data_IF_364950682678
#
_entry.id   IF_364950682678
#
_cell.length_a   1.000
_cell.length_b   1.000
_cell.length_c   1.000
_cell.angle_alpha   90.00
_cell.angle_beta   90.00
_cell.angle_gamma   90.00
#
_symmetry.space_group_name_H-M   'P 1'
#
loop_
_entity.id
_entity.type
_entity.pdbx_description
1 polymer ?
#
# COMPACT_ATOMS: atom_id res chain seq x y z
N UNK A 1 -42.48 24.41 14.42
CA UNK A 1 -41.31 23.41 13.87
C UNK A 1 -41.58 22.19 14.38
N UNK A 2 -42.19 20.95 14.06
CA UNK A 2 -42.75 19.68 13.97
C UNK A 2 -41.63 18.82 14.11
N UNK A 3 -41.30 18.45 15.19
CA UNK A 3 -40.01 16.86 15.52
C UNK A 3 -41.07 16.13 14.85
N UNK A 4 -40.24 15.34 13.66
CA UNK A 4 -40.44 14.35 12.64
C UNK A 4 -40.23 13.06 14.08
N UNK A 5 -40.94 12.37 14.73
CA UNK A 5 -41.48 11.33 15.36
C UNK A 5 -40.15 10.20 14.62
N UNK A 6 -40.51 9.86 12.79
CA UNK A 6 -39.30 9.06 12.27
C UNK A 6 -37.99 9.36 12.53
N UNK A 7 -37.17 10.76 12.52
CA UNK A 7 -36.36 10.88 13.10
C UNK A 7 -35.26 10.59 14.28
N UNK A 8 -36.20 10.70 15.03
CA UNK A 8 -35.63 10.23 16.67
C UNK A 8 -35.59 8.83 16.96
N UNK A 9 -36.65 7.78 16.03
CA UNK A 9 -36.13 6.27 15.91
C UNK A 9 -35.23 6.03 15.18
N UNK A 10 -34.88 6.57 14.19
CA UNK A 10 -33.81 6.29 13.23
C UNK A 10 -32.12 6.82 13.87
N UNK A 11 -31.99 7.73 15.06
CA UNK A 11 -31.02 8.11 15.13
C UNK A 11 -31.11 7.36 16.80
N UNK A 12 -32.11 6.76 17.56
CA UNK A 12 -31.68 6.17 18.59
C UNK A 12 -31.54 4.65 18.19
N UNK A 13 -31.81 3.96 16.78
CA UNK A 13 -31.59 2.94 15.86
C UNK A 13 -29.91 2.90 16.14
N UNK A 14 -29.47 3.98 15.49
CA UNK A 14 -28.22 4.13 14.87
C UNK A 14 -26.89 4.22 16.07
N UNK A 15 -27.64 5.05 17.13
CA UNK A 15 -26.77 5.07 18.52
C UNK A 15 -26.58 3.67 18.74
N UNK A 16 -27.90 3.01 19.03
CA UNK A 16 -27.82 1.54 19.32
C UNK A 16 -26.87 0.85 18.98
N UNK A 17 -26.86 0.95 17.66
CA UNK A 17 -25.97 -0.28 16.69
C UNK A 17 -24.48 0.12 17.15
N UNK A 18 -24.26 1.95 17.00
CA UNK A 18 -22.59 1.94 16.98
C UNK A 18 -22.36 1.60 18.27
N UNK A 19 -23.36 1.40 19.49
CA UNK A 19 -22.80 1.25 21.06
C UNK A 19 -22.79 -0.65 20.77
N UNK A 20 -23.36 -1.34 20.20
CA UNK A 20 -23.12 -2.81 20.44
C UNK A 20 -21.87 -3.14 19.43
N UNK A 21 -21.57 -2.07 18.03
CA UNK A 21 -20.76 -2.23 17.16
C UNK A 21 -19.48 -2.20 18.21
N UNK A 22 -18.96 -1.31 18.90
CA UNK A 22 -18.13 -0.81 19.82
C UNK A 22 -17.91 -1.85 20.71
N UNK A 23 -18.94 -2.18 21.50
CA UNK A 23 -19.02 -3.17 22.48
C UNK A 23 -18.38 -4.74 22.11
N UNK A 24 -19.01 -5.16 20.82
CA UNK A 24 -18.61 -6.14 19.93
C UNK A 24 -17.21 -6.73 19.38
N UNK A 25 -16.81 -5.62 19.26
CA UNK A 25 -15.96 -5.59 17.89
C UNK A 25 -14.75 -4.23 18.59
N UNK A 26 -14.11 -3.90 19.93
CA UNK A 26 -13.02 -3.44 20.10
C UNK A 26 -11.94 -3.09 19.89
N UNK A 27 -11.72 -4.61 18.66
CA UNK A 27 -10.42 -4.69 18.00
C UNK A 27 -10.69 -4.41 16.88
N UNK A 28 -11.41 -3.60 16.61
CA UNK A 28 -12.03 -2.85 15.13
C UNK A 28 -10.59 -1.49 14.95
N UNK A 29 -10.77 -0.71 16.03
CA UNK A 29 -9.92 0.45 16.29
C UNK A 29 -8.31 -0.10 15.91
N UNK A 30 -7.93 -1.30 16.33
CA UNK A 30 -6.26 -1.74 16.23
C UNK A 30 -6.44 -2.63 15.04
N UNK A 31 -7.27 -3.09 13.98
CA UNK A 31 -7.52 -3.03 12.24
C UNK A 31 -7.30 -2.28 11.81
N UNK A 32 -7.95 -1.27 11.99
CA UNK A 32 -8.14 0.20 11.28
C UNK A 32 -6.86 0.55 11.58
N UNK A 33 -6.05 0.84 12.69
CA UNK A 33 -4.96 1.37 12.65
C UNK A 33 -3.55 0.66 11.67
N UNK A 34 -4.10 -0.53 12.16
CA UNK A 34 -3.02 -1.57 11.40
C UNK A 34 -2.82 -1.83 9.70
N UNK A 35 -4.33 -1.57 9.27
CA UNK A 35 -4.78 -1.45 7.67
C UNK A 35 -4.51 -0.23 7.05
N UNK A 36 -4.43 0.41 7.63
CA UNK A 36 -4.88 2.10 7.52
C UNK A 36 -3.21 2.40 7.55
N UNK A 37 -2.70 2.20 8.22
CA UNK A 37 -0.75 1.65 8.09
C UNK A 37 -0.14 1.23 7.05
N UNK A 38 -0.73 -0.01 6.77
CA UNK A 38 -0.32 -0.56 5.77
C UNK A 38 -0.78 -0.33 4.57
N UNK A 39 -2.05 0.43 4.16
CA UNK A 39 -2.03 0.90 3.06
C UNK A 39 -1.44 2.70 3.05
N UNK A 40 -0.92 3.22 3.93
CA UNK A 40 -0.14 4.26 3.56
C UNK A 40 1.46 3.76 3.42
N UNK A 41 2.01 2.77 3.81
CA UNK A 41 2.98 2.57 3.72
C UNK A 41 3.24 1.52 2.06
N UNK A 42 1.94 0.97 1.41
CA UNK A 42 2.23 1.03 0.19
C UNK A 42 1.97 1.85 -0.54
N UNK A 43 1.14 3.03 -0.52
CA UNK A 43 0.99 4.53 -1.13
C UNK A 43 2.49 5.70 -0.99
N UNK A 44 3.06 5.06 -0.14
CA UNK A 44 4.15 6.51 0.48
C UNK A 44 5.41 5.75 -0.95
N UNK A 45 5.52 5.07 -1.53
CA UNK A 45 6.42 5.03 -2.45
C UNK A 45 5.79 5.28 -4.10
N UNK A 46 4.74 5.62 -4.49
CA UNK A 46 4.08 5.83 -5.40
C UNK A 46 4.32 7.34 -5.25
N UNK A 47 4.02 7.87 -4.10
CA UNK A 47 4.10 9.38 -3.85
C UNK A 47 5.25 9.74 -3.79
N UNK A 48 6.56 9.42 -3.51
CA UNK A 48 8.03 9.50 -3.38
C UNK A 48 8.38 9.63 -4.69
N UNK A 49 8.06 8.27 -5.63
CA UNK A 49 8.49 8.99 -6.90
C UNK A 49 8.10 9.99 -7.63
N UNK A 50 6.98 9.66 -7.43
CA UNK A 50 5.95 11.42 -8.44
C UNK A 50 6.45 12.53 -7.66
N UNK A 51 6.72 12.71 -6.62
CA UNK A 51 6.96 14.03 -5.69
C UNK A 51 8.75 14.42 -5.64
N UNK A 52 9.68 13.11 -5.74
CA UNK A 52 10.78 13.56 -5.62
C UNK A 52 11.45 13.21 -7.24
N UNK A 53 11.40 12.72 -8.09
CA UNK A 53 11.75 12.34 -9.05
C UNK A 53 10.67 12.57 -10.36
N UNK A 54 9.85 12.70 -9.96
CA UNK A 54 9.03 13.11 -11.17
C UNK A 54 8.69 12.58 -12.04
N UNK A 55 8.48 11.01 -11.81
CA UNK A 55 7.82 10.20 -12.48
C UNK A 55 6.93 9.14 -11.87
N UNK A 56 5.58 8.98 -12.87
CA UNK A 56 4.52 8.09 -12.68
C UNK A 56 5.20 6.89 -12.94
N UNK A 57 5.08 6.03 -11.79
CA UNK A 57 6.06 4.33 -11.76
C UNK A 57 4.66 4.11 -12.21
N UNK A 58 4.39 3.44 -13.61
CA UNK A 58 3.33 2.21 -13.61
C UNK A 58 3.06 0.96 -12.74
N UNK A 59 4.46 0.63 -12.90
CA UNK A 59 5.14 -1.17 -12.46
C UNK A 59 5.23 -0.95 -11.07
N UNK A 60 4.67 0.30 -9.97
CA UNK A 60 4.61 0.24 -8.58
C UNK A 60 3.66 -0.51 -8.21
N UNK A 61 2.75 -1.49 -8.69
CA UNK A 61 2.00 -2.60 -8.46
C UNK A 61 3.00 -4.01 -8.82
N UNK A 62 3.66 -3.88 -9.86
CA UNK A 62 4.45 -5.39 -10.04
C UNK A 62 5.98 -5.48 -9.03
N UNK A 63 6.50 -4.46 -8.84
CA UNK A 63 7.48 -4.19 -7.46
C UNK A 63 6.55 -4.89 -6.02
N UNK A 64 5.49 -4.36 -6.44
CA UNK A 64 4.69 -5.00 -4.28
C UNK A 64 4.34 -6.21 -4.79
N UNK A 65 4.09 -6.59 -5.88
CA UNK A 65 3.75 -8.49 -6.48
C UNK A 65 4.85 -8.56 -6.27
N UNK A 66 5.94 -8.56 -6.68
CA UNK A 66 7.28 -9.22 -6.41
C UNK A 66 7.80 -9.30 -5.17
N UNK A 67 7.82 -8.30 -4.54
CA UNK A 67 8.30 -8.66 -3.03
C UNK A 67 7.40 -9.50 -1.99
N UNK A 68 6.25 -9.29 -2.78
CA UNK A 68 5.26 -10.47 -1.95
C UNK A 68 5.45 -11.70 -2.09
N UNK A 69 5.90 -12.03 -3.37
CA UNK A 69 5.99 -13.47 -4.54
C UNK A 69 7.78 -14.06 -3.63
N UNK A 70 8.64 -13.20 -3.57
CA UNK A 70 9.72 -13.46 -2.85
C UNK A 70 9.42 -13.86 -1.22
N UNK A 71 8.61 -12.72 -0.39
CA UNK A 71 8.22 -12.97 0.74
C UNK A 71 7.59 -14.44 1.21
N UNK A 72 6.82 -15.20 -0.34
CA UNK A 72 6.35 -16.37 0.14
C UNK A 72 7.13 -17.58 -0.49
N UNK A 73 8.21 -17.14 -1.49
CA UNK A 73 9.30 -18.01 -1.74
C UNK A 73 10.65 -17.97 -0.54
N UNK A 74 10.73 -17.27 0.39
CA UNK A 74 11.74 -17.44 1.60
C UNK A 74 10.72 -18.27 2.61
N UNK A 75 9.67 -18.19 2.40
CA UNK A 75 8.38 -18.55 3.51
C UNK A 75 8.66 -20.69 3.07
N UNK A 76 8.19 -20.26 1.60
CA UNK A 76 8.24 -21.99 1.79
C UNK A 76 9.52 -22.66 1.12
N UNK A 77 10.59 -21.94 0.78
CA UNK A 77 11.75 -22.79 0.89
C UNK A 77 12.99 -23.04 1.71
N UNK A 78 12.85 -21.43 3.03
CA UNK A 78 13.54 -21.64 4.24
C UNK A 78 12.69 -21.38 5.34
N UNK A 79 11.14 -21.80 5.38
CA UNK A 79 10.63 -22.04 6.62
C UNK A 79 10.54 -20.41 7.25
N UNK A 80 10.95 -19.21 6.41
CA UNK A 80 11.21 -18.48 7.27
C UNK A 80 9.98 -17.67 7.25
N UNK A 81 9.57 -16.94 8.37
CA UNK A 81 8.39 -16.13 8.45
C UNK A 81 8.64 -14.75 8.07
N UNK A 82 7.60 -14.47 7.26
CA UNK A 82 7.29 -13.65 6.37
C UNK A 82 7.86 -12.23 6.83
N UNK A 83 7.32 -11.90 8.51
CA UNK A 83 8.04 -10.89 9.33
C UNK A 83 9.29 -10.76 8.93
N UNK A 84 10.24 -11.83 9.32
CA UNK A 84 11.25 -12.02 9.30
C UNK A 84 12.24 -12.02 7.93
N UNK A 85 11.47 -12.24 6.90
CA UNK A 85 11.74 -12.54 5.31
C UNK A 85 11.99 -10.86 4.73
N UNK A 86 11.44 -9.73 5.48
CA UNK A 86 11.71 -8.50 5.47
C UNK A 86 13.12 -8.06 5.33
N UNK A 87 13.77 -8.41 6.23
CA UNK A 87 15.26 -8.01 6.30
C UNK A 87 16.36 -8.61 5.36
N UNK A 88 15.77 -9.81 4.67
CA UNK A 88 16.44 -10.20 3.63
C UNK A 88 15.83 -9.84 2.08
N UNK A 89 14.62 -9.68 1.89
CA UNK A 89 13.40 -9.12 1.14
C UNK A 89 13.92 -7.39 0.93
N UNK A 90 14.52 -6.34 1.76
CA UNK A 90 14.49 -5.62 1.57
C UNK A 90 15.65 -4.43 1.05
N UNK A 91 17.23 -5.58 1.45
CA UNK A 91 18.27 -5.33 0.85
C UNK A 91 18.11 -5.78 -0.72
N UNK A 92 17.79 -6.99 -0.93
CA UNK A 92 17.45 -7.91 -2.24
C UNK A 92 16.45 -6.88 -3.63
N UNK A 93 15.64 -6.02 -2.84
CA UNK A 93 14.84 -5.57 -3.38
C UNK A 93 15.34 -3.62 -3.64
N UNK A 94 15.93 -3.40 -3.24
CA UNK A 94 16.97 -1.93 -3.24
C UNK A 94 18.29 -2.31 -3.83
N UNK A 95 18.80 -3.35 -3.99
CA UNK A 95 19.78 -4.06 -5.38
C UNK A 95 18.81 -3.75 -6.78
N UNK A 96 17.87 -4.73 -6.70
CA UNK A 96 17.02 -4.88 -8.06
C UNK A 96 16.97 -3.37 -8.53
N UNK A 97 15.91 -2.58 -7.29
CA UNK A 97 15.67 -1.18 -7.73
C UNK A 97 16.54 -0.32 -8.31
N UNK A 98 17.63 -0.28 -8.10
CA UNK A 98 18.76 0.39 -7.81
C UNK A 98 19.34 -0.24 -9.53
N UNK A 99 19.81 -1.08 -9.77
CA UNK A 99 19.88 -1.66 -10.92
C UNK A 99 19.10 -0.88 -12.06
N UNK A 100 17.77 -1.39 -11.67
CA UNK A 100 16.84 -1.25 -12.74
C UNK A 100 16.95 0.78 -12.52
N UNK A 101 17.09 1.16 -11.97
CA UNK A 101 17.08 3.05 -11.53
C UNK A 101 18.72 3.44 -13.11
N UNK A 102 19.54 2.67 -12.51
CA UNK A 102 20.67 2.77 -13.36
C UNK A 102 21.04 2.37 -14.53
N UNK A 103 20.10 1.31 -14.91
CA UNK A 103 20.12 0.71 -15.96
C UNK A 103 18.73 1.77 -17.02
N UNK A 104 17.87 2.01 -16.41
CA UNK A 104 16.45 2.25 -17.26
C UNK A 104 16.02 3.63 -17.10
N UNK A 105 15.74 4.07 -15.38
CA UNK A 105 14.94 4.99 -15.11
C UNK A 105 15.94 6.50 -15.73
N UNK A 106 17.14 6.25 -15.12
CA UNK A 106 18.30 7.44 -15.04
C UNK A 106 18.15 8.17 -16.65
N UNK A 107 18.09 7.03 -17.72
CA UNK A 107 18.25 7.57 -19.03
C UNK A 107 16.95 8.26 -19.76
N UNK A 108 15.90 8.24 -19.11
CA UNK A 108 14.68 8.95 -19.48
C UNK A 108 14.03 9.79 -18.34
N UNK A 109 14.81 10.68 -17.55
CA UNK A 109 14.36 11.46 -16.81
C UNK A 109 14.31 12.89 -17.46
N UNK A 110 15.14 12.63 -18.74
CA UNK A 110 14.91 14.60 -19.46
C UNK A 110 14.05 13.99 -20.21
N UNK A 111 13.51 13.14 -20.60
CA UNK A 111 12.74 12.65 -22.53
C UNK A 111 11.08 13.16 -21.62
N UNK A 112 10.36 13.29 -22.55
CA UNK A 112 9.04 13.89 -22.50
C UNK A 112 8.33 12.78 -21.36
N UNK A 113 6.77 13.10 -20.70
CA UNK A 113 6.38 12.33 -19.58
C UNK A 113 5.89 11.08 -20.11
N UNK A 114 5.23 10.53 -21.54
CA UNK A 114 4.78 9.75 -22.26
C UNK A 114 6.04 8.95 -22.83
N UNK A 115 7.40 9.12 -22.91
CA UNK A 115 8.58 8.43 -22.70
C UNK A 115 9.22 7.44 -21.27
N UNK A 116 8.53 8.46 -20.49
CA UNK A 116 8.42 7.58 -19.05
C UNK A 116 7.53 6.76 -18.32
N UNK A 117 6.42 7.14 -19.05
CA UNK A 117 5.35 6.30 -18.43
C UNK A 117 5.38 4.56 -19.64
N UNK A 118 5.31 5.07 -20.85
CA UNK A 118 6.24 4.02 -21.68
C UNK A 118 6.54 2.76 -20.90
N UNK A 119 7.92 3.22 -20.13
CA UNK A 119 9.05 2.72 -20.49
C UNK A 119 8.70 2.19 -18.69
N UNK A 120 7.94 2.76 -17.89
CA UNK A 120 7.44 2.38 -16.75
C UNK A 120 6.28 0.88 -16.88
N UNK A 121 5.54 1.21 -17.79
CA UNK A 121 4.57 -0.05 -18.27
C UNK A 121 5.09 -1.34 -18.87
N UNK A 122 6.79 -0.97 -19.25
CA UNK A 122 7.22 -2.23 -20.08
C UNK A 122 8.24 -2.52 -19.05
N UNK A 123 8.33 -2.45 -17.72
CA UNK A 123 9.21 -3.01 -16.77
C UNK A 123 8.27 -4.06 -16.12
#
# INVERSE_FOLDING_TARGET
MKDNPRKNITLMVTLIILIILFVLKPYAIIYGVQRGSLYALVAIPLALTLGIVGILNLAHGDFLTLGAYLSYWFFTSLGLDPTVSIVLIVPLMFAIGAGLYKLTISRVLKAPLLNQLLLTFGL
#
